data_IF_780777831436
#
_entry.id   IF_780777831436
#
_cell.length_a   1.000
_cell.length_b   1.000
_cell.length_c   1.000
_cell.angle_alpha   90.00
_cell.angle_beta   90.00
_cell.angle_gamma   90.00
#
_symmetry.space_group_name_H-M   'P 1'
#
loop_
_entity.id
_entity.type
_entity.pdbx_description
1 polymer ?
#
# COMPACT_ATOMS: atom_id res chain seq x y z
N UNK A 1 18.66 14.75 -27.34
CA UNK A 1 18.60 14.40 -26.02
C UNK A 1 17.64 15.38 -24.99
N UNK A 2 16.50 15.52 -24.92
CA UNK A 2 15.47 16.28 -24.70
C UNK A 2 15.70 16.22 -22.67
N UNK A 3 16.08 17.24 -22.57
CA UNK A 3 16.06 17.55 -20.72
C UNK A 3 14.59 16.96 -20.10
N UNK A 4 14.69 16.50 -18.94
CA UNK A 4 13.41 16.53 -18.27
C UNK A 4 13.40 17.83 -17.49
N UNK A 5 12.19 18.36 -18.34
CA UNK A 5 11.47 20.00 -17.67
C UNK A 5 10.93 19.11 -16.20
N UNK A 6 11.67 19.95 -15.33
CA UNK A 6 11.39 19.50 -13.86
C UNK A 6 10.02 20.48 -13.95
N UNK A 7 8.84 20.57 -14.21
CA UNK A 7 7.43 21.30 -13.82
C UNK A 7 6.96 20.75 -12.77
N UNK A 8 7.18 21.23 -11.49
CA UNK A 8 6.96 21.47 -10.17
C UNK A 8 5.36 21.07 -10.33
N UNK A 9 4.68 20.29 -9.81
CA UNK A 9 3.35 19.79 -9.35
C UNK A 9 3.19 20.26 -8.59
N UNK A 10 1.59 21.05 -8.47
CA UNK A 10 0.73 21.74 -7.37
C UNK A 10 0.53 20.58 -6.32
N UNK A 11 0.76 20.90 -4.74
CA UNK A 11 0.76 20.29 -3.70
C UNK A 11 -0.71 19.32 -3.69
N UNK A 12 -1.80 19.76 -4.27
CA UNK A 12 -2.77 19.23 -4.44
C UNK A 12 -2.69 18.03 -5.35
N UNK A 13 -2.01 17.75 -6.74
CA UNK A 13 -2.14 16.89 -7.45
C UNK A 13 -1.19 15.49 -6.67
N UNK A 14 -0.18 16.52 -5.71
CA UNK A 14 0.53 15.50 -4.72
C UNK A 14 -0.42 14.43 -3.38
N UNK A 15 -1.85 14.63 -3.24
CA UNK A 15 -2.78 13.90 -3.07
C UNK A 15 -3.07 13.31 -3.65
N UNK A 16 -3.36 11.77 -3.54
CA UNK A 16 -3.49 10.96 -4.52
C UNK A 16 -4.04 9.66 -3.84
N UNK A 17 -5.52 8.90 -4.07
CA UNK A 17 -5.75 7.34 -3.75
C UNK A 17 -6.01 6.82 -4.95
N UNK A 18 -5.26 5.42 -4.52
CA UNK A 18 -5.11 4.23 -6.25
C UNK A 18 -4.96 3.22 -5.06
N UNK A 19 -5.96 2.25 -6.10
CA UNK A 19 -6.30 1.05 -5.41
C UNK A 19 -5.04 -0.02 -6.18
N UNK A 20 -4.91 -0.73 -5.86
CA UNK A 20 -4.01 -2.03 -5.98
C UNK A 20 -4.30 -2.90 -5.51
N UNK A 21 -4.14 -4.02 -6.58
CA UNK A 21 -3.99 -5.94 -6.12
C UNK A 21 -2.32 -6.16 -6.34
N UNK A 22 -2.17 -6.41 -5.04
CA UNK A 22 -0.97 -6.94 -4.41
C UNK A 22 -0.91 -8.37 -4.04
N UNK A 23 0.01 -8.92 -5.01
CA UNK A 23 0.60 -10.53 -5.27
C UNK A 23 1.23 -10.71 -3.91
N UNK A 24 0.94 -11.54 -2.85
CA UNK A 24 0.98 -11.59 -1.41
C UNK A 24 2.28 -13.01 -1.66
N UNK A 25 1.44 -13.78 -2.19
CA UNK A 25 2.35 -14.80 -2.54
C UNK A 25 3.37 -15.14 -3.15
N UNK A 26 3.95 -14.27 -4.26
CA UNK A 26 5.33 -13.92 -4.47
C UNK A 26 6.39 -13.47 -3.38
N UNK A 27 5.52 -12.36 -2.27
CA UNK A 27 6.72 -12.15 -1.36
C UNK A 27 6.97 -13.10 -0.43
N UNK A 28 5.92 -13.78 -0.19
CA UNK A 28 5.81 -14.89 0.95
C UNK A 28 6.68 -16.65 0.57
N UNK A 29 6.71 -16.50 -0.62
CA UNK A 29 7.47 -17.93 -0.96
C UNK A 29 8.59 -18.46 -0.56
N UNK A 30 9.26 -19.23 -0.27
CA UNK A 30 10.47 -19.93 0.57
C UNK A 30 10.52 -19.84 1.67
N UNK A 31 9.62 -18.75 2.62
CA UNK A 31 9.39 -18.26 3.74
C UNK A 31 9.32 -18.78 4.94
N UNK A 32 9.66 -19.37 5.98
CA UNK A 32 9.82 -19.97 6.99
C UNK A 32 7.81 -20.06 7.48
N UNK A 33 7.00 -20.93 7.58
CA UNK A 33 5.65 -20.75 8.04
C UNK A 33 5.41 -19.91 9.24
N UNK A 34 5.84 -19.73 10.21
CA UNK A 34 6.03 -18.56 11.22
C UNK A 34 6.30 -17.25 11.00
N UNK A 35 6.87 -17.28 9.91
CA UNK A 35 7.13 -15.61 9.52
C UNK A 35 6.79 -15.20 8.21
N UNK A 36 5.55 -16.39 7.82
CA UNK A 36 4.73 -15.64 6.36
C UNK A 36 4.22 -14.54 6.73
N UNK A 37 3.15 -14.22 7.55
CA UNK A 37 2.04 -13.19 8.06
C UNK A 37 2.96 -11.71 8.52
N UNK A 38 3.46 -11.98 9.16
CA UNK A 38 4.65 -10.64 9.54
C UNK A 38 5.71 -10.30 8.20
N UNK A 39 5.88 -11.18 7.52
CA UNK A 39 6.60 -10.82 6.10
C UNK A 39 5.58 -10.49 4.60
N UNK A 40 4.79 -10.94 4.63
CA UNK A 40 3.29 -10.26 4.21
C UNK A 40 3.09 -8.84 4.55
N UNK A 41 3.09 -8.70 5.85
CA UNK A 41 2.94 -7.14 5.98
C UNK A 41 4.25 -6.20 6.12
N UNK A 42 5.38 -6.36 5.98
CA UNK A 42 6.51 -6.28 5.31
C UNK A 42 7.05 -6.15 4.23
N UNK A 43 6.26 -6.66 2.92
CA UNK A 43 6.00 -6.38 2.19
C UNK A 43 5.09 -5.61 1.26
N UNK A 44 3.67 -5.35 2.03
CA UNK A 44 2.83 -4.70 1.43
C UNK A 44 3.45 -3.07 2.54
N UNK A 45 3.83 -3.08 3.32
CA UNK A 45 4.46 -1.77 3.65
C UNK A 45 5.75 -1.16 2.96
N UNK A 46 6.54 -1.90 2.14
CA UNK A 46 7.77 -1.94 1.11
C UNK A 46 6.84 -1.91 -0.08
N UNK A 47 5.59 -2.27 -0.16
CA UNK A 47 4.77 -1.67 -1.55
C UNK A 47 4.56 -0.72 -1.79
N UNK A 48 3.99 -0.25 -0.61
CA UNK A 48 3.41 1.61 -0.54
C UNK A 48 4.30 2.05 -0.48
N UNK A 49 5.85 2.24 0.37
CA UNK A 49 6.60 3.01 -0.17
C UNK A 49 7.23 3.14 -1.47
N UNK A 50 7.16 1.78 -2.28
CA UNK A 50 7.63 1.74 -3.60
C UNK A 50 6.63 2.63 -4.50
N UNK A 51 5.00 2.63 -4.37
CA UNK A 51 4.33 2.93 -4.92
C UNK A 51 3.80 4.74 -4.75
N UNK A 52 3.99 5.22 -3.04
CA UNK A 52 3.68 6.02 -2.92
C UNK A 52 4.83 7.11 -2.98
N UNK A 53 5.89 6.80 -2.63
CA UNK A 53 7.00 7.60 -2.41
C UNK A 53 7.05 8.30 -1.21
N UNK A 54 6.90 8.01 -0.04
CA UNK A 54 6.40 8.57 1.10
C UNK A 54 7.33 7.19 2.13
N UNK A 55 7.97 8.01 2.82
CA UNK A 55 8.72 6.79 3.51
C UNK A 55 7.38 6.49 5.50
N UNK A 56 7.04 7.49 5.66
CA UNK A 56 5.68 7.01 6.58
C UNK A 56 4.90 6.06 6.06
N UNK A 57 3.98 5.05 6.46
CA UNK A 57 3.59 4.30 5.90
C UNK A 57 2.57 3.91 7.08
N UNK A 58 1.41 3.88 7.18
CA UNK A 58 0.22 3.49 8.16
C UNK A 58 -0.97 2.49 7.75
N UNK A 59 -0.53 1.38 8.65
CA UNK A 59 -1.85 0.10 7.86
C UNK A 59 -2.25 0.15 8.76
N UNK A 60 -3.73 0.74 8.19
CA UNK A 60 -4.89 0.09 8.97
C UNK A 60 -5.37 -0.69 9.24
N UNK A 61 -6.23 -0.84 10.90
CA UNK A 61 -6.21 -2.04 11.49
C UNK A 61 -6.84 -3.15 10.29
N UNK A 62 -7.84 -2.61 9.88
CA UNK A 62 -9.04 -3.65 8.74
C UNK A 62 -8.12 -4.14 7.95
N UNK A 63 -7.22 -3.73 7.30
CA UNK A 63 -5.86 -4.58 6.52
C UNK A 63 -4.95 -5.59 7.15
N UNK A 64 -4.61 -5.13 8.72
CA UNK A 64 -4.16 -5.82 9.59
C UNK A 64 -4.96 -7.30 9.95
N UNK A 65 -5.98 -6.91 10.39
CA UNK A 65 -6.71 -7.85 10.50
C UNK A 65 -7.25 -9.18 8.98
N UNK A 66 -7.28 -8.44 7.82
CA UNK A 66 -7.42 -9.30 7.06
C UNK A 66 -6.30 -9.65 6.53
N UNK A 67 -5.27 -9.68 6.77
CA UNK A 67 -3.89 -10.18 6.35
C UNK A 67 -3.47 -11.40 7.83
N UNK A 68 -4.28 -11.25 8.85
CA UNK A 68 -3.64 -12.25 9.74
C UNK A 68 -5.19 -13.06 9.97
N UNK A 69 -6.33 -13.10 9.08
CA UNK A 69 -7.48 -13.64 8.95
C UNK A 69 -7.31 -15.38 9.04
N UNK A 70 -6.72 -15.79 8.01
CA UNK A 70 -5.98 -17.33 8.15
C UNK A 70 -5.17 -17.72 8.92
N UNK A 71 -4.11 -16.88 9.47
CA UNK A 71 -3.36 -17.11 10.87
C UNK A 71 -1.75 -16.60 10.01
N UNK A 72 -0.71 -17.42 10.92
CA UNK A 72 0.25 -17.35 10.80
C UNK A 72 1.25 -17.61 9.43
N UNK A 73 0.76 -19.20 8.90
CA UNK A 73 1.10 -19.54 7.87
C UNK A 73 0.66 -19.41 6.65
N UNK A 74 -0.54 -19.46 6.75
CA UNK A 74 -1.69 -18.86 5.21
C UNK A 74 -2.11 -17.44 4.86
N UNK A 75 -1.30 -16.91 4.07
CA UNK A 75 -1.19 -15.87 3.22
C UNK A 75 -2.67 -15.83 2.39
N UNK A 76 -3.20 -14.62 2.69
CA UNK A 76 -4.46 -14.67 1.31
C UNK A 76 -3.35 -14.55 0.15
N UNK A 77 -3.32 -15.27 -1.50
CA UNK A 77 -2.41 -15.20 -2.43
C UNK A 77 -2.08 -13.71 -2.83
N UNK A 78 -3.89 -13.32 -3.15
CA UNK A 78 -3.76 -11.80 -3.60
C UNK A 78 -4.43 -10.91 -2.61
N UNK A 79 -4.19 -9.50 -2.59
CA UNK A 79 -5.14 -8.57 -1.77
C UNK A 79 -5.49 -7.46 -2.59
N UNK A 80 -6.78 -6.96 -1.92
CA UNK A 80 -7.22 -5.34 -2.73
C UNK A 80 -6.99 -4.35 -1.88
N UNK A 81 -5.82 -3.49 -2.07
CA UNK A 81 -5.47 -2.38 -1.18
C UNK A 81 -5.63 -1.12 -1.20
N UNK A 82 -6.35 -0.30 -1.07
CA UNK A 82 -6.44 1.36 -1.17
C UNK A 82 -5.09 1.89 -0.71
N UNK A 83 -4.42 2.63 -1.17
CA UNK A 83 -3.04 3.89 -0.59
C UNK A 83 -3.49 4.98 -0.63
N UNK A 84 -4.20 5.53 0.03
CA UNK A 84 -4.08 6.95 0.27
C UNK A 84 -3.19 7.89 0.60
N UNK A 85 -2.27 8.95 -0.42
CA UNK A 85 -1.38 9.89 -0.04
C UNK A 85 -2.25 10.89 0.66
N UNK A 86 -2.10 11.14 1.94
CA UNK A 86 -2.41 12.28 2.99
C UNK A 86 -1.77 13.31 3.22
N UNK A 87 -2.24 14.34 3.68
CA UNK A 87 -0.96 15.36 3.91
C UNK A 87 -1.69 14.96 5.13
N UNK A 88 -0.20 15.47 6.11
CA UNK A 88 -0.11 15.68 7.67
C UNK A 88 -0.11 16.89 8.25
N UNK A 89 -1.25 16.88 8.79
CA UNK A 89 -1.86 18.05 9.74
C UNK A 89 -0.76 18.70 10.57
N UNK A 90 -0.12 17.58 11.20
CA UNK A 90 0.92 18.22 12.47
C UNK A 90 2.30 18.44 12.07
N UNK A 91 2.26 19.75 12.51
CA UNK A 91 3.12 20.38 12.34
C UNK A 91 4.75 20.45 12.77
N UNK A 92 4.45 19.32 13.57
CA UNK A 92 6.12 18.73 14.26
C UNK A 92 6.39 17.56 13.46
N UNK A 93 5.67 17.09 12.18
CA UNK A 93 5.73 15.62 11.47
C UNK A 93 6.97 15.86 10.97
N UNK A 94 7.93 15.02 10.89
CA UNK A 94 9.20 14.68 9.99
C UNK A 94 9.23 14.96 8.51
N UNK A 95 7.68 14.48 7.90
CA UNK A 95 7.58 14.16 6.70
C UNK A 95 5.95 15.05 6.55
N UNK A 96 5.88 15.35 5.37
CA UNK A 96 4.73 17.04 5.21
C UNK A 96 3.70 15.49 4.46
N UNK A 97 3.74 14.35 4.05
CA UNK A 97 2.84 13.04 3.75
C UNK A 97 2.90 12.00 4.00
N UNK A 98 1.86 11.21 4.30
CA UNK A 98 1.68 9.86 4.91
C UNK A 98 1.54 9.12 4.02
N UNK A 99 1.08 7.15 3.63
CA UNK A 99 0.04 7.12 3.13
C UNK A 99 -0.47 6.35 4.13
N UNK A 100 -1.68 5.97 4.07
CA UNK A 100 -2.70 5.07 4.40
C UNK A 100 -2.97 4.03 4.09
N UNK A 101 -2.89 2.86 4.08
CA UNK A 101 -3.09 1.63 3.60
C UNK A 101 -3.98 0.54 4.19
N UNK A 102 -5.17 0.64 3.56
CA UNK A 102 -6.55 0.05 4.02
C UNK A 102 -7.04 -1.01 2.95
N UNK A 103 -7.99 -1.90 3.35
CA UNK A 103 -8.24 -3.19 2.99
C UNK A 103 -9.27 -2.87 2.04
N UNK A 104 -9.42 -3.40 1.08
CA UNK A 104 -10.83 -3.57 0.27
C UNK A 104 -11.41 -4.76 -0.23
N UNK A 105 -12.27 -5.14 0.27
CA UNK A 105 -13.12 -6.15 0.52
C UNK A 105 -13.93 -6.29 -1.03
N UNK A 106 -12.87 -7.29 -1.82
CA UNK A 106 -13.60 -7.82 -3.15
C UNK A 106 -14.01 -9.19 -3.15
N UNK A 107 -14.85 -9.74 -3.83
CA UNK A 107 -15.07 -11.19 -4.35
C UNK A 107 -14.64 -11.61 -4.98
N UNK A 108 -13.80 -11.09 -6.49
CA UNK A 108 -12.75 -11.34 -7.27
C UNK A 108 -11.86 -10.14 -7.57
N UNK A 109 -10.83 -11.32 -7.92
CA UNK A 109 -9.49 -10.13 -8.74
C UNK A 109 -9.11 -10.23 -10.08
N UNK A 110 -10.42 -10.70 -10.70
CA UNK A 110 -10.02 -10.70 -12.52
C UNK A 110 -10.88 -9.64 -13.07
N UNK A 111 -9.79 -8.97 -13.56
CA UNK A 111 -9.84 -7.45 -14.53
C UNK A 111 -9.74 -6.91 -13.13
N UNK A 112 -9.66 -6.71 -12.38
CA UNK A 112 -9.20 -5.34 -11.65
C UNK A 112 -7.68 -5.37 -12.28
N UNK A 113 -7.75 -3.79 -12.36
CA UNK A 113 -6.39 -3.45 -12.66
C UNK A 113 -5.98 -2.15 -11.54
N UNK A 114 -4.99 -1.49 -11.54
CA UNK A 114 -4.67 -0.05 -10.92
C UNK A 114 -5.79 1.05 -11.45
N UNK A 115 -6.65 1.33 -10.09
CA UNK A 115 -7.10 1.82 -9.84
C UNK A 115 -6.62 3.64 -9.34
N UNK A 116 -7.17 4.68 -10.03
CA UNK A 116 -6.86 6.24 -8.96
C UNK A 116 -8.36 6.46 -8.55
N UNK A 117 -8.44 6.71 -7.90
CA UNK A 117 -9.86 7.47 -6.85
C UNK A 117 -9.92 8.49 -6.82
N UNK A 118 -11.27 9.08 -7.78
CA UNK A 118 -11.05 10.75 -7.14
C UNK A 118 -11.94 10.87 -5.99
N UNK A 119 -11.30 11.25 -4.74
CA UNK A 119 -12.44 11.51 -4.02
C UNK A 119 -12.85 12.81 -3.74
#
# INVERSE_FOLDING_TARGET
MVKPTNTKKSALSEVVTREYTIHLHKYVHGSSFKKRTPKAIKAIREFAVKAMGTKDVRIDPSLNKAVWSRGVKHVATRMRIRLARCRNDDSSAKEKLYTLASFVPVSSFKGLETETIDE
#
